data_IF_727573868918
#
_entry.id   IF_727573868918
#
_cell.length_a   1.000
_cell.length_b   1.000
_cell.length_c   1.000
_cell.angle_alpha   90.00
_cell.angle_beta   90.00
_cell.angle_gamma   90.00
#
_symmetry.space_group_name_H-M   'P 1'
#
loop_
_entity.id
_entity.type
_entity.pdbx_description
1 polymer ?
#
# COMPACT_ATOMS: atom_id res chain seq x y z
N UNK A 1 20.21 1.82 -62.24
CA UNK A 1 19.31 2.14 -63.08
C UNK A 1 18.37 3.09 -61.93
N UNK A 2 18.75 4.20 -61.37
CA UNK A 2 18.29 5.56 -62.29
C UNK A 2 16.85 5.63 -62.05
N UNK A 3 15.87 5.93 -61.88
CA UNK A 3 15.60 7.67 -61.19
C UNK A 3 14.67 7.99 -59.86
N UNK A 4 15.49 8.96 -58.92
CA UNK A 4 14.68 10.15 -58.77
C UNK A 4 13.12 10.48 -59.46
N UNK A 5 12.93 11.58 -58.60
CA UNK A 5 12.81 12.40 -57.70
C UNK A 5 11.35 12.77 -56.99
N UNK A 6 11.42 13.79 -55.67
CA UNK A 6 10.89 14.83 -54.99
C UNK A 6 10.81 15.71 -53.94
N UNK A 7 11.57 16.64 -53.95
CA UNK A 7 11.85 17.25 -52.30
C UNK A 7 10.63 18.16 -51.93
N UNK A 8 9.81 19.01 -51.26
CA UNK A 8 9.43 19.50 -50.77
C UNK A 8 9.58 20.30 -49.83
N UNK A 9 9.91 21.62 -49.56
CA UNK A 9 10.88 22.13 -48.50
C UNK A 9 9.63 23.26 -48.35
N UNK A 10 9.85 23.29 -46.58
CA UNK A 10 8.41 24.57 -46.58
C UNK A 10 9.68 25.38 -45.36
N UNK A 11 10.16 26.82 -45.46
CA UNK A 11 10.91 27.08 -44.67
C UNK A 11 9.64 28.15 -44.19
N UNK A 12 9.79 28.54 -42.84
CA UNK A 12 8.83 29.80 -42.29
C UNK A 12 9.72 30.18 -41.17
N UNK A 13 10.13 31.52 -41.90
CA UNK A 13 11.23 32.61 -40.89
C UNK A 13 9.99 33.78 -40.69
N UNK A 14 9.81 34.32 -39.63
CA UNK A 14 9.80 35.87 -39.10
C UNK A 14 9.67 35.96 -37.46
N UNK A 15 10.58 36.32 -37.03
CA UNK A 15 11.15 38.02 -36.60
C UNK A 15 9.70 38.35 -36.05
N UNK A 16 10.36 38.80 -34.77
CA UNK A 16 11.16 39.53 -34.50
C UNK A 16 11.14 40.99 -33.50
N UNK A 17 10.57 41.27 -32.45
CA UNK A 17 10.99 42.47 -31.64
C UNK A 17 11.16 42.06 -30.30
N UNK A 18 12.52 42.57 -30.01
CA UNK A 18 13.40 43.10 -28.74
C UNK A 18 12.85 44.59 -28.45
N UNK A 19 12.25 44.63 -26.93
CA UNK A 19 12.09 45.98 -26.82
C UNK A 19 12.81 45.57 -25.33
N UNK A 20 14.15 46.75 -25.33
CA UNK A 20 14.98 46.67 -24.14
C UNK A 20 13.71 48.26 -23.60
N UNK A 21 13.77 48.52 -22.15
CA UNK A 21 13.66 50.15 -21.45
C UNK A 21 14.54 49.71 -20.09
N UNK A 22 15.67 50.66 -20.26
CA UNK A 22 16.76 51.28 -19.57
C UNK A 22 15.74 52.97 -19.20
N UNK A 23 15.87 52.95 -18.06
CA UNK A 23 15.37 54.85 -17.58
C UNK A 23 15.27 54.54 -16.32
N UNK A 24 15.18 55.22 -15.19
CA UNK A 24 16.32 56.16 -15.31
C UNK A 24 15.96 56.45 -13.64
N UNK A 25 17.87 57.13 -13.23
CA UNK A 25 17.90 57.20 -11.63
C UNK A 25 17.21 58.55 -10.71
N UNK A 26 17.08 58.65 -10.50
CA UNK A 26 16.84 60.18 -9.17
C UNK A 26 16.61 59.68 -7.94
N UNK A 27 17.23 60.58 -6.89
CA UNK A 27 17.13 61.31 -5.76
C UNK A 27 16.51 60.64 -4.70
N UNK A 28 17.48 60.43 -3.26
CA UNK A 28 16.95 60.84 -2.09
C UNK A 28 16.23 61.09 -1.50
N UNK A 29 15.01 59.83 -0.47
CA UNK A 29 14.72 59.92 0.79
C UNK A 29 15.21 58.88 1.62
N UNK A 30 15.82 59.22 2.45
CA UNK A 30 16.23 58.79 3.63
C UNK A 30 15.00 58.29 4.80
N UNK A 31 14.18 57.08 4.53
CA UNK A 31 13.39 56.52 6.36
C UNK A 31 14.33 55.57 6.16
N UNK A 32 14.40 55.88 7.80
CA UNK A 32 14.52 54.51 8.75
C UNK A 32 13.70 53.91 8.95
N UNK A 33 14.60 52.65 8.26
CA UNK A 33 13.41 51.17 7.88
C UNK A 33 13.73 50.26 8.96
N UNK A 34 12.90 50.40 10.43
CA UNK A 34 13.35 49.67 11.35
C UNK A 34 13.09 48.21 10.61
N UNK A 35 14.21 47.21 11.04
CA UNK A 35 14.81 45.85 11.06
C UNK A 35 13.04 45.19 10.85
N UNK A 36 12.33 44.75 10.13
CA UNK A 36 10.86 43.99 10.44
C UNK A 36 11.91 42.21 10.68
N UNK A 37 11.81 42.22 11.83
CA UNK A 37 11.95 40.74 12.81
C UNK A 37 11.39 39.66 11.44
N UNK A 38 12.12 38.65 11.48
CA UNK A 38 12.20 37.58 10.31
C UNK A 38 10.55 36.85 10.88
N UNK A 39 10.08 36.50 9.19
CA UNK A 39 9.11 36.16 9.22
C UNK A 39 9.00 34.69 9.66
N UNK A 40 7.70 34.19 10.45
CA UNK A 40 7.69 33.19 10.74
C UNK A 40 7.16 32.40 10.07
N UNK A 41 7.95 31.15 9.26
CA UNK A 41 7.49 30.43 8.60
C UNK A 41 5.64 29.75 8.17
N UNK A 42 5.38 29.97 7.45
CA UNK A 42 3.58 29.59 6.94
C UNK A 42 4.40 28.15 6.74
N UNK A 43 3.15 27.60 7.96
CA UNK A 43 2.86 26.00 7.68
C UNK A 43 2.48 26.02 6.00
N UNK A 44 2.86 25.20 5.40
CA UNK A 44 2.68 25.19 3.99
C UNK A 44 0.96 24.19 4.11
N UNK A 45 0.34 24.80 4.26
CA UNK A 45 -0.90 24.09 3.93
C UNK A 45 -1.46 23.90 2.84
N UNK A 46 -1.10 22.90 1.99
CA UNK A 46 -0.77 22.36 0.76
C UNK A 46 -2.19 21.79 0.72
N UNK A 47 -3.34 22.76 0.41
CA UNK A 47 -4.67 22.38 0.36
C UNK A 47 -4.55 21.10 -0.45
N UNK A 48 -5.05 19.83 -0.01
CA UNK A 48 -5.16 18.73 -0.49
C UNK A 48 -6.07 18.56 -1.47
N UNK A 49 -5.62 18.50 -2.93
CA UNK A 49 -6.23 18.68 -4.24
C UNK A 49 -7.44 17.61 -4.14
N UNK A 50 -8.94 17.23 -3.96
CA UNK A 50 -9.69 16.53 -3.45
C UNK A 50 -9.45 15.20 -4.11
N UNK A 51 -9.08 14.21 -3.95
CA UNK A 51 -8.84 12.87 -4.79
C UNK A 51 -10.05 12.84 -5.33
N UNK A 52 -9.89 11.82 -7.07
CA UNK A 52 -10.95 11.72 -7.66
C UNK A 52 -11.57 10.39 -7.08
N UNK A 53 -12.43 10.13 -6.97
CA UNK A 53 -13.58 9.31 -6.35
C UNK A 53 -13.33 7.69 -7.23
N UNK A 54 -13.14 6.39 -6.41
CA UNK A 54 -12.76 5.52 -6.38
C UNK A 54 -13.86 4.53 -7.66
N UNK A 55 -13.84 4.03 -8.69
CA UNK A 55 -14.51 3.35 -9.48
C UNK A 55 -14.52 2.06 -9.14
N UNK A 56 -14.79 0.98 -8.84
CA UNK A 56 -14.34 -0.56 -7.93
C UNK A 56 -15.46 -1.45 -8.57
N UNK A 57 -14.63 -2.64 -8.60
CA UNK A 57 -15.23 -4.00 -9.19
C UNK A 57 -14.80 -4.80 -8.27
N UNK A 58 -16.20 -5.43 -8.13
CA UNK A 58 -16.22 -6.86 -6.83
C UNK A 58 -16.68 -7.91 -7.34
N UNK A 59 -15.11 -9.45 -7.13
CA UNK A 59 -15.49 -10.25 -7.87
C UNK A 59 -14.96 -11.33 -6.84
N UNK A 60 -16.53 -12.50 -7.06
CA UNK A 60 -16.25 -13.26 -5.57
C UNK A 60 -16.33 -14.74 -7.05
N UNK A 61 -15.13 -15.30 -6.66
CA UNK A 61 -14.85 -16.51 -6.89
C UNK A 61 -16.01 -17.25 -6.64
N UNK A 62 -16.66 -18.26 -7.58
CA UNK A 62 -17.69 -18.98 -7.23
C UNK A 62 -17.12 -20.57 -7.59
N UNK A 63 -16.35 -21.55 -7.42
CA UNK A 63 -16.02 -22.72 -7.20
C UNK A 63 -17.02 -23.68 -6.20
N UNK A 64 -17.21 -24.47 -6.61
CA UNK A 64 -17.17 -25.77 -5.59
C UNK A 64 -16.68 -25.63 -4.33
N UNK A 65 -15.12 -25.55 -4.33
CA UNK A 65 -14.19 -25.08 -3.45
C UNK A 65 -14.56 -23.78 -2.81
N UNK A 66 -15.03 -23.08 -3.28
CA UNK A 66 -15.36 -21.69 -2.59
C UNK A 66 -16.90 -21.48 -1.78
N UNK A 67 -17.43 -22.64 -1.73
CA UNK A 67 -19.40 -22.89 -1.80
C UNK A 67 -19.05 -23.48 -0.21
N UNK A 68 -17.87 -23.98 0.49
CA UNK A 68 -18.05 -24.03 1.99
C UNK A 68 -17.14 -23.29 2.62
N UNK A 69 -17.31 -22.00 2.82
CA UNK A 69 -16.91 -20.80 3.04
C UNK A 69 -18.63 -20.48 2.96
N UNK A 70 -19.06 -20.19 2.49
CA UNK A 70 -20.80 -19.98 2.48
C UNK A 70 -21.92 -20.54 2.06
N UNK A 71 -22.02 -21.19 3.78
CA UNK A 71 -22.98 -22.46 4.12
C UNK A 71 -24.31 -21.59 4.38
N UNK A 72 -25.41 -21.86 3.75
CA UNK A 72 -26.76 -21.62 4.12
C UNK A 72 -26.89 -21.25 5.35
N UNK A 73 -27.27 -20.24 5.69
CA UNK A 73 -27.52 -19.22 6.77
C UNK A 73 -29.17 -19.76 7.06
N UNK A 74 -28.59 -20.14 8.50
CA UNK A 74 -30.12 -21.11 9.15
C UNK A 74 -30.26 -20.15 10.36
N UNK A 75 -31.64 -20.27 11.30
CA UNK A 75 -31.76 -19.99 12.48
C UNK A 75 -31.00 -20.52 13.19
N UNK A 76 -30.36 -21.63 13.15
CA UNK A 76 -29.44 -22.95 13.81
C UNK A 76 -27.68 -22.53 13.92
N UNK A 77 -27.79 -21.84 12.60
CA UNK A 77 -25.96 -21.48 12.07
C UNK A 77 -25.35 -20.13 11.60
N UNK A 78 -25.13 -19.49 12.71
CA UNK A 78 -24.29 -18.22 12.45
C UNK A 78 -23.45 -17.82 10.85
N UNK A 79 -23.16 -16.91 10.53
CA UNK A 79 -22.87 -16.66 9.29
C UNK A 79 -21.35 -17.19 9.55
N UNK A 80 -20.43 -17.61 8.44
CA UNK A 80 -19.27 -17.56 8.87
C UNK A 80 -18.00 -16.53 8.84
N UNK A 81 -17.29 -16.35 9.00
CA UNK A 81 -16.19 -15.21 9.24
C UNK A 81 -16.00 -14.60 7.89
N UNK A 82 -15.96 -15.90 6.78
CA UNK A 82 -16.03 -15.37 4.97
C UNK A 82 -17.25 -14.31 4.74
N UNK A 83 -18.72 -14.85 5.21
CA UNK A 83 -19.47 -14.43 4.51
C UNK A 83 -19.83 -13.25 5.53
N UNK A 84 -19.44 -12.97 6.96
CA UNK A 84 -19.47 -11.86 7.39
C UNK A 84 -18.63 -10.54 7.00
N UNK A 85 -17.17 -10.94 6.43
CA UNK A 85 -16.29 -10.08 6.44
C UNK A 85 -16.43 -9.35 4.54
N UNK A 86 -16.92 -10.43 3.63
CA UNK A 86 -16.79 -10.49 2.63
C UNK A 86 -18.48 -9.70 2.19
N UNK A 87 -19.89 -9.92 3.43
CA UNK A 87 -20.74 -8.60 3.20
C UNK A 87 -20.29 -7.39 3.46
N UNK A 88 -19.59 -7.21 4.66
CA UNK A 88 -18.91 -6.17 5.06
C UNK A 88 -18.27 -5.61 3.70
N UNK A 89 -17.42 -6.14 3.48
CA UNK A 89 -16.51 -5.38 2.40
C UNK A 89 -17.57 -4.95 0.96
N UNK A 90 -18.39 -5.99 0.80
CA UNK A 90 -19.34 -5.66 -0.55
C UNK A 90 -20.39 -4.15 -0.01
N UNK A 91 -20.75 -4.26 1.18
CA UNK A 91 -21.54 -3.06 1.90
C UNK A 91 -20.91 -1.78 1.72
N UNK A 92 -19.08 -2.28 2.63
CA UNK A 92 -18.94 -0.29 2.07
C UNK A 92 -18.55 -0.10 0.60
N UNK A 93 -18.32 -0.87 0.15
CA UNK A 93 -18.06 -0.49 -0.99
C UNK A 93 -18.75 -0.13 -2.12
N UNK A 94 -19.87 -0.79 -1.97
CA UNK A 94 -21.47 0.05 -2.25
C UNK A 94 -21.88 1.21 -1.54
N UNK A 95 -21.38 1.79 -0.66
CA UNK A 95 -21.94 3.21 0.54
C UNK A 95 -21.07 3.73 0.43
N UNK A 96 -19.41 3.76 0.40
CA UNK A 96 -18.56 4.60 0.47
C UNK A 96 -19.06 5.84 -0.49
N UNK A 97 -18.07 6.63 0.52
CA UNK A 97 -18.79 8.06 -0.40
C UNK A 97 -17.10 8.51 -1.17
N UNK A 98 -15.80 7.13 -0.50
CA UNK A 98 -14.60 7.30 -1.28
C UNK A 98 -15.04 6.57 -2.85
N UNK A 99 -16.35 6.28 -3.33
CA UNK A 99 -16.42 5.27 -4.51
C UNK A 99 -17.54 5.21 -4.88
N UNK A 100 -17.30 5.73 -6.30
CA UNK A 100 -18.20 6.87 -7.26
C UNK A 100 -19.34 5.67 -8.27
N UNK A 101 -18.43 4.36 -8.21
CA UNK A 101 -19.36 3.65 -9.09
C UNK A 101 -18.90 2.26 -8.12
N UNK A 102 -19.51 1.42 -7.98
CA UNK A 102 -19.51 -0.26 -7.68
C UNK A 102 -20.03 -1.29 -8.43
N UNK A 103 -19.34 -2.08 -9.17
CA UNK A 103 -19.79 -3.15 -10.09
C UNK A 103 -19.78 -4.89 -9.27
N UNK A 104 -20.62 -5.62 -9.31
CA UNK A 104 -20.30 -6.85 -8.80
C UNK A 104 -20.47 -7.89 -10.17
N UNK A 105 -19.52 -8.85 -9.40
CA UNK A 105 -19.36 -10.10 -10.42
C UNK A 105 -19.00 -11.20 -9.92
N UNK A 106 -19.53 -12.86 -10.82
CA UNK A 106 -19.41 -13.53 -10.40
C UNK A 106 -18.04 -13.91 -11.22
N UNK A 107 -16.69 -14.63 -10.40
CA UNK A 107 -16.28 -15.36 -11.53
C UNK A 107 -16.16 -17.01 -11.45
N UNK A 108 -16.51 -17.13 -12.53
CA UNK A 108 -16.91 -18.59 -12.46
C UNK A 108 -16.05 -18.94 -13.60
N UNK A 109 -15.90 -20.35 -13.71
CA UNK A 109 -15.07 -21.63 -15.22
C UNK A 109 -14.69 -20.41 -15.95
N UNK A 110 -15.59 -19.50 -16.63
CA UNK A 110 -15.71 -18.53 -17.89
C UNK A 110 -15.13 -16.64 -17.47
N UNK A 111 -15.84 -16.23 -18.59
CA UNK A 111 -15.62 -14.68 -18.15
C UNK A 111 -16.70 -14.34 -17.05
N UNK A 112 -16.18 -13.79 -16.24
CA UNK A 112 -17.02 -12.58 -15.33
C UNK A 112 -18.05 -12.63 -15.53
N UNK A 113 -19.04 -12.68 -15.08
CA UNK A 113 -20.88 -12.84 -15.11
C UNK A 113 -21.01 -11.55 -13.99
N UNK A 114 -21.48 -10.51 -15.06
CA UNK A 114 -22.22 -8.80 -13.82
C UNK A 114 -23.33 -10.10 -12.88
N UNK A 115 -23.32 -9.04 -12.01
CA UNK A 115 -24.15 -9.20 -10.85
C UNK A 115 -25.02 -7.66 -10.38
N UNK A 116 -26.16 -7.67 -9.56
CA UNK A 116 -26.20 -7.25 -8.97
C UNK A 116 -25.93 -7.07 -7.50
N UNK A 117 -25.63 -6.38 -6.70
CA UNK A 117 -25.58 -6.20 -5.13
C UNK A 117 -26.13 -7.02 -4.44
N UNK A 118 -27.56 -7.30 -4.55
CA UNK A 118 -28.60 -7.89 -4.20
C UNK A 118 -28.68 -9.67 -3.90
N UNK A 119 -28.04 -9.71 -5.41
CA UNK A 119 -27.95 -11.03 -5.80
C UNK A 119 -26.66 -12.29 -5.23
N UNK A 120 -25.40 -10.55 -5.65
CA UNK A 120 -23.96 -11.04 -5.10
C UNK A 120 -24.51 -11.06 -3.15
N UNK A 121 -25.01 -10.74 -2.91
CA UNK A 121 -25.23 -10.96 -0.97
C UNK A 121 -25.80 -12.27 -0.98
N UNK A 122 -27.19 -12.24 -1.62
CA UNK A 122 -27.21 -13.85 -1.98
C UNK A 122 -26.41 -14.63 -1.73
N UNK A 123 -26.08 -15.13 -2.77
CA UNK A 123 -24.88 -15.80 -3.02
C UNK A 123 -23.80 -15.70 -1.81
N UNK A 124 -23.18 -14.69 -1.42
CA UNK A 124 -22.60 -14.67 -0.09
C UNK A 124 -22.95 -15.39 1.14
N UNK A 125 -24.71 -15.14 1.27
CA UNK A 125 -25.80 -15.90 2.52
C UNK A 125 -25.66 -17.23 2.02
N UNK A 126 -25.18 -17.98 1.07
CA UNK A 126 -25.08 -19.53 1.11
C UNK A 126 -26.19 -19.37 -0.28
N UNK A 127 -26.72 -19.06 -1.28
CA UNK A 127 -27.18 -19.55 -2.08
C UNK A 127 -26.02 -19.23 -4.07
N UNK A 128 -25.66 -20.83 -3.70
CA UNK A 128 -24.81 -21.12 -4.65
C UNK A 128 -24.36 -21.88 -5.31
N UNK A 129 -25.99 -22.01 -6.15
CA UNK A 129 -26.41 -22.90 -6.84
C UNK A 129 -25.72 -22.62 -8.56
N UNK A 130 -25.26 -21.51 -8.51
CA UNK A 130 -24.62 -20.98 -9.77
C UNK A 130 -23.30 -21.56 -9.92
N UNK A 131 -22.70 -21.94 -8.83
CA UNK A 131 -21.36 -22.21 -8.83
C UNK A 131 -20.36 -23.60 -9.85
N UNK A 132 -19.70 -23.27 -10.21
CA UNK A 132 -19.09 -23.70 -11.34
C UNK A 132 -18.03 -24.95 -10.35
N UNK A 133 -17.38 -26.19 -11.30
CA UNK A 133 -16.50 -27.16 -11.02
C UNK A 133 -15.41 -26.55 -10.85
N UNK A 134 -15.18 -25.72 -11.01
CA UNK A 134 -13.53 -24.85 -10.35
C UNK A 134 -13.16 -23.94 -11.43
N UNK A 135 -12.53 -22.89 -10.99
CA UNK A 135 -12.17 -21.91 -11.74
C UNK A 135 -10.16 -21.84 -11.68
N UNK A 136 -10.14 -21.74 -12.82
CA UNK A 136 -8.01 -21.39 -13.01
C UNK A 136 -7.97 -19.76 -12.99
N UNK A 137 -7.09 -20.01 -11.22
CA UNK A 137 -7.07 -18.55 -10.67
C UNK A 137 -5.65 -17.88 -12.02
N UNK A 138 -4.59 -18.46 -12.73
CA UNK A 138 -4.28 -17.22 -14.03
C UNK A 138 -5.44 -16.83 -14.83
N UNK A 139 -6.52 -17.37 -15.58
CA UNK A 139 -7.19 -17.70 -16.45
C UNK A 139 -8.65 -16.39 -15.72
N UNK A 140 -8.78 -16.80 -14.28
CA UNK A 140 -9.88 -15.62 -13.62
C UNK A 140 -9.10 -14.34 -13.53
N UNK A 141 -7.60 -14.70 -13.27
CA UNK A 141 -7.36 -12.80 -13.15
C UNK A 141 -7.00 -12.26 -14.80
N UNK A 142 -6.72 -13.01 -15.58
CA UNK A 142 -6.75 -12.65 -17.08
C UNK A 142 -7.81 -12.18 -17.68
N UNK A 143 -8.98 -12.73 -17.59
CA UNK A 143 -10.52 -12.32 -17.80
C UNK A 143 -11.01 -11.01 -17.14
N UNK A 144 -10.15 -11.06 -15.85
CA UNK A 144 -11.02 -9.68 -14.83
C UNK A 144 -9.98 -8.63 -15.63
N UNK A 145 -8.83 -8.57 -15.63
CA UNK A 145 -7.66 -7.38 -16.15
C UNK A 145 -8.26 -7.71 -17.81
N UNK A 146 -9.21 -7.90 -18.30
CA UNK A 146 -9.15 -7.97 -19.64
C UNK A 146 -10.53 -7.21 -20.16
N UNK A 147 -11.28 -6.92 -18.74
CA UNK A 147 -12.54 -6.57 -18.78
C UNK A 147 -12.26 -4.64 -19.29
N UNK A 148 -13.30 -4.31 -19.64
CA UNK A 148 -13.16 -2.67 -20.65
C UNK A 148 -12.37 -2.25 -19.25
N UNK A 149 -11.48 -1.01 -19.59
CA UNK A 149 -11.57 -0.12 -18.48
C UNK A 149 -10.93 -0.53 -16.83
N UNK A 150 -10.72 -1.97 -16.98
CA UNK A 150 -10.06 -3.09 -15.47
C UNK A 150 -9.33 -1.98 -15.49
N UNK A 151 -7.98 -1.60 -15.85
CA UNK A 151 -7.01 -0.89 -15.06
C UNK A 151 -7.09 0.29 -15.01
N UNK A 152 -8.18 1.07 -15.00
CA UNK A 152 -8.81 2.36 -14.50
C UNK A 152 -9.09 2.49 -13.38
N UNK A 153 -9.18 1.01 -12.65
CA UNK A 153 -10.26 1.04 -11.62
C UNK A 153 -10.01 0.14 -10.53
N UNK A 154 -10.58 -0.35 -9.42
CA UNK A 154 -10.11 -0.62 -8.05
C UNK A 154 -10.82 -2.23 -8.37
N UNK A 155 -9.96 -3.42 -8.80
CA UNK A 155 -10.48 -4.77 -9.14
C UNK A 155 -10.32 -5.54 -7.94
N UNK A 156 -11.67 -5.86 -6.71
CA UNK A 156 -11.42 -6.74 -5.43
C UNK A 156 -11.52 -8.05 -6.11
N UNK A 157 -11.18 -8.92 -5.68
CA UNK A 157 -10.77 -10.66 -6.24
C UNK A 157 -11.31 -11.11 -4.77
N UNK A 158 -12.03 -11.71 -4.25
CA UNK A 158 -12.11 -12.88 -3.36
C UNK A 158 -12.28 -14.09 -4.36
N UNK A 159 -11.43 -15.09 -3.54
CA UNK A 159 -10.93 -16.31 -3.49
C UNK A 159 -10.45 -17.06 -2.75
N UNK A 160 -10.34 -18.41 -2.26
CA UNK A 160 -9.42 -19.18 -1.74
C UNK A 160 -8.12 -19.41 -1.93
N UNK A 161 -8.08 -18.84 -3.79
CA UNK A 161 -6.46 -19.40 -4.49
C UNK A 161 -5.98 -20.64 -4.33
N UNK A 162 -6.74 -21.97 -4.11
CA UNK A 162 -6.36 -22.64 -4.03
C UNK A 162 -6.58 -23.25 -5.38
N UNK A 163 -5.28 -23.24 -6.07
CA UNK A 163 -4.88 -23.61 -7.36
C UNK A 163 -4.63 -25.51 -7.70
N UNK A 164 -5.10 -26.52 -7.79
CA UNK A 164 -4.48 -27.18 -8.62
C UNK A 164 -4.40 -27.48 -10.05
N UNK A 165 -3.46 -27.43 -10.81
CA UNK A 165 -3.55 -27.31 -12.19
C UNK A 165 -3.79 -28.63 -12.75
N UNK A 166 -5.02 -28.97 -13.78
CA UNK A 166 -5.27 -30.06 -14.49
C UNK A 166 -4.64 -30.74 -15.05
N UNK A 167 -2.71 -30.11 -15.46
CA UNK A 167 -1.86 -30.87 -15.47
C UNK A 167 -1.06 -30.44 -14.44
N UNK A 168 -0.94 -31.81 -13.56
CA UNK A 168 0.49 -31.61 -12.58
C UNK A 168 2.23 -30.98 -12.93
N UNK A 169 2.18 -31.25 -14.14
CA UNK A 169 3.36 -30.92 -14.73
C UNK A 169 3.13 -29.77 -15.04
N UNK A 170 2.48 -28.87 -14.92
CA UNK A 170 2.54 -27.62 -14.93
C UNK A 170 2.44 -26.41 -13.76
N UNK A 171 2.27 -27.64 -12.36
CA UNK A 171 2.45 -26.71 -11.28
C UNK A 171 3.91 -26.19 -10.98
N UNK A 172 4.70 -26.73 -11.45
CA UNK A 172 6.28 -25.97 -11.62
C UNK A 172 6.25 -24.68 -12.09
N UNK A 173 5.10 -24.23 -13.04
CA UNK A 173 5.24 -22.90 -13.89
C UNK A 173 4.27 -22.12 -12.91
N UNK A 174 3.66 -22.25 -12.21
CA UNK A 174 2.45 -21.88 -11.31
C UNK A 174 3.45 -19.95 -11.25
N UNK A 175 4.52 -19.85 -10.73
CA UNK A 175 4.95 -18.28 -10.53
C UNK A 175 4.62 -17.56 -11.36
N UNK A 176 5.21 -18.15 -13.14
CA UNK A 176 5.37 -17.57 -14.35
C UNK A 176 4.06 -17.79 -14.53
N UNK A 177 3.11 -18.37 -14.45
CA UNK A 177 1.36 -18.81 -15.14
C UNK A 177 0.77 -17.12 -14.58
N UNK A 178 1.62 -17.36 -13.00
CA UNK A 178 0.52 -16.00 -12.56
C UNK A 178 1.08 -14.56 -12.85
N UNK A 179 2.63 -14.69 -13.26
CA UNK A 179 2.75 -13.42 -13.56
C UNK A 179 2.82 -13.26 -15.37
N UNK A 180 2.26 -14.10 -16.22
CA UNK A 180 1.54 -13.78 -17.46
C UNK A 180 -0.06 -13.49 -17.20
N UNK A 181 -0.36 -14.01 -16.09
CA UNK A 181 -1.94 -13.54 -15.63
C UNK A 181 -1.79 -11.92 -15.45
N UNK A 182 -0.95 -11.68 -14.54
CA UNK A 182 -0.79 -10.10 -14.34
C UNK A 182 0.15 -9.00 -15.03
N UNK A 183 0.15 -9.71 -16.38
CA UNK A 183 0.99 -8.77 -17.30
C UNK A 183 0.23 -7.47 -17.44
N UNK A 184 -1.09 -7.91 -17.84
CA UNK A 184 -1.55 -5.90 -17.24
C UNK A 184 -1.12 -5.23 -15.93
N UNK A 185 -0.77 -5.57 -14.90
CA UNK A 185 -0.55 -4.86 -14.07
C UNK A 185 1.04 -4.22 -14.08
N UNK A 186 1.70 -5.43 -15.34
CA UNK A 186 3.08 -4.55 -15.50
C UNK A 186 3.06 -3.72 -16.29
N UNK A 187 2.56 -3.90 -17.77
CA UNK A 187 2.56 -2.68 -18.77
C UNK A 187 1.67 -1.30 -17.86
N UNK A 188 1.11 -1.65 -17.41
CA UNK A 188 0.29 -0.78 -16.89
C UNK A 188 0.34 0.50 -15.43
N UNK A 189 1.60 -0.70 -14.85
CA UNK A 189 2.14 0.28 -13.68
C UNK A 189 0.74 -0.13 -12.54
N UNK A 190 0.01 -0.94 -12.29
CA UNK A 190 -0.91 -1.15 -11.29
C UNK A 190 -0.34 -1.70 -9.92
N UNK A 191 -1.02 -1.45 -8.93
CA UNK A 191 -0.84 -2.03 -7.55
C UNK A 191 -1.43 -3.21 -7.11
N UNK A 192 -0.47 -4.27 -6.23
CA UNK A 192 -1.83 -4.85 -5.89
C UNK A 192 -1.88 -4.78 -4.28
N UNK A 193 -2.54 -4.81 -3.70
CA UNK A 193 -2.70 -5.22 -2.15
C UNK A 193 -3.15 -7.35 -2.11
N UNK A 194 -2.60 -7.86 -0.93
CA UNK A 194 -2.80 -9.13 -0.60
C UNK A 194 -3.47 -9.16 0.61
N UNK A 195 -5.11 -9.37 1.41
CA UNK A 195 -5.18 -10.02 2.11
C UNK A 195 -5.43 -10.85 2.79
N UNK A 196 -4.86 -11.73 3.54
CA UNK A 196 -5.07 -13.08 4.21
C UNK A 196 -5.75 -13.48 5.11
N UNK A 197 -6.69 -14.00 4.99
CA UNK A 197 -7.93 -13.87 6.44
C UNK A 197 -8.05 -15.62 6.56
N UNK A 198 -9.04 -15.94 7.13
CA UNK A 198 -9.31 -17.48 7.54
C UNK A 198 -10.72 -17.63 8.16
N UNK A 199 -11.23 -18.97 7.55
CA UNK A 199 -12.86 -19.04 8.35
C UNK A 199 -13.22 -20.50 8.18
N UNK A 200 -14.17 -20.88 8.77
CA UNK A 200 -14.70 -22.05 9.17
C UNK A 200 -15.17 -22.48 7.67
N UNK A 201 -15.36 -23.45 7.36
CA UNK A 201 -15.18 -24.31 6.01
C UNK A 201 -16.21 -24.99 6.46
N UNK A 202 -17.39 -25.47 5.48
CA UNK A 202 -18.58 -26.35 5.90
C UNK A 202 -18.81 -27.01 4.03
N UNK A 203 -18.66 -28.39 4.06
CA UNK A 203 -18.61 -29.07 3.33
C UNK A 203 -17.82 -30.11 2.23
N UNK A 204 -18.10 -29.88 0.95
CA UNK A 204 -16.82 -30.55 0.43
C UNK A 204 -15.42 -29.90 -0.08
N UNK A 205 -14.59 -30.23 0.42
CA UNK A 205 -12.88 -29.52 0.02
C UNK A 205 -12.26 -30.26 -0.79
N UNK A 206 -11.97 -29.46 -2.00
CA UNK A 206 -11.11 -30.21 -3.05
C UNK A 206 -9.37 -29.99 -3.10
N UNK A 207 -9.00 -30.76 -2.28
CA UNK A 207 -7.57 -30.56 -1.98
C UNK A 207 -7.30 -29.94 -3.89
N UNK A 208 -6.10 -28.87 -4.12
CA UNK A 208 -4.99 -29.01 -5.44
C UNK A 208 -4.26 -30.44 -5.31
N UNK A 209 -4.12 -31.23 -4.40
CA UNK A 209 -3.21 -32.25 -4.74
C UNK A 209 -4.00 -33.32 -4.12
N UNK A 210 -4.49 -34.51 -5.43
CA UNK A 210 -5.50 -35.24 -5.72
C UNK A 210 -5.26 -36.27 -4.89
N UNK A 211 -3.80 -36.71 -4.35
CA UNK A 211 -3.86 -37.64 -3.83
C UNK A 211 -3.54 -38.04 -2.31
N UNK A 212 -4.00 -38.75 -1.18
CA UNK A 212 -4.73 -40.36 -1.66
C UNK A 212 -5.90 -39.18 -1.63
N UNK A 213 -6.91 -38.25 -1.68
CA UNK A 213 -8.13 -38.27 -1.91
C UNK A 213 -8.80 -36.91 -2.90
N UNK A 214 -9.21 -37.27 -3.58
CA UNK A 214 -9.48 -36.35 -4.67
C UNK A 214 -10.62 -35.25 -4.60
N UNK A 215 -11.29 -35.48 -3.12
CA UNK A 215 -12.35 -34.19 -2.16
C UNK A 215 -12.37 -34.83 -0.25
N UNK A 216 -12.96 -34.16 0.25
CA UNK A 216 -12.95 -34.29 1.73
C UNK A 216 -14.29 -33.56 2.11
N UNK A 217 -15.04 -34.02 2.94
CA UNK A 217 -15.98 -33.36 3.60
C UNK A 217 -14.92 -33.28 4.70
N UNK A 218 -15.21 -31.51 5.28
CA UNK A 218 -15.40 -30.59 6.10
C UNK A 218 -16.09 -30.18 6.92
N UNK A 219 -16.00 -29.86 8.44
CA UNK A 219 -17.44 -29.73 9.22
C UNK A 219 -16.65 -28.91 10.22
N UNK A 220 -16.28 -27.36 9.72
CA UNK A 220 -15.42 -26.15 10.65
C UNK A 220 -14.33 -26.39 10.81
N UNK A 221 -13.47 -26.95 9.81
CA UNK A 221 -12.16 -26.72 9.72
C UNK A 221 -12.04 -25.27 9.69
N UNK A 222 -10.90 -24.81 9.82
CA UNK A 222 -10.50 -23.39 9.57
C UNK A 222 -9.36 -23.51 8.19
N UNK A 223 -10.13 -22.58 7.38
CA UNK A 223 -9.26 -22.71 5.94
C UNK A 223 -8.84 -21.35 5.43
N UNK A 224 -7.64 -21.29 4.83
CA UNK A 224 -8.06 -19.57 4.46
C UNK A 224 -8.40 -19.29 3.08
N UNK A 225 -8.45 -17.33 2.62
CA UNK A 225 -8.73 -16.92 2.20
C UNK A 225 -8.33 -16.01 1.58
N UNK A 226 -8.86 -15.52 0.61
CA UNK A 226 -7.77 -14.23 0.24
C UNK A 226 -8.74 -12.98 -0.59
N UNK A 227 -8.28 -11.44 -0.21
CA UNK A 227 -8.88 -10.42 -1.36
C UNK A 227 -8.06 -10.16 -1.80
N UNK A 228 -7.62 -9.69 -3.24
CA UNK A 228 -6.52 -9.13 -3.81
C UNK A 228 -7.55 -8.02 -4.08
N UNK A 229 -6.90 -6.56 -4.18
CA UNK A 229 -7.01 -5.30 -4.59
C UNK A 229 -5.94 -5.17 -5.91
N UNK A 230 -6.30 -4.97 -6.71
CA UNK A 230 -5.42 -4.29 -7.83
C UNK A 230 -6.22 -3.41 -9.00
N UNK A 231 -4.96 -2.29 -9.26
CA UNK A 231 -5.68 -1.36 -9.88
C UNK A 231 -4.44 -0.07 -9.96
N UNK A 232 -5.12 0.96 -10.07
CA UNK A 232 -3.91 2.11 -10.28
C UNK A 232 -3.32 2.42 -8.36
N UNK A 233 -2.12 2.71 -8.26
CA UNK A 233 -1.55 2.34 -6.90
C UNK A 233 -2.00 3.51 -5.42
N UNK A 234 -2.55 4.65 -6.30
CA UNK A 234 -3.16 5.88 -5.53
C UNK A 234 -4.74 5.26 -5.05
N UNK A 235 -5.24 4.84 -5.87
CA UNK A 235 -6.74 4.16 -5.91
C UNK A 235 -6.52 3.13 -5.29
N UNK A 236 -5.36 2.25 -4.87
CA UNK A 236 -5.71 0.99 -4.51
C UNK A 236 -5.15 1.11 -2.85
N UNK A 237 -4.43 2.14 -2.58
CA UNK A 237 -4.09 2.45 -1.22
C UNK A 237 -5.05 3.34 -0.63
N UNK A 238 -6.08 4.52 -1.21
CA UNK A 238 -7.14 4.78 -0.88
C UNK A 238 -8.10 3.70 -0.09
N UNK A 239 -8.64 2.71 -1.57
CA UNK A 239 -9.04 1.70 -1.29
C UNK A 239 -9.11 0.86 -0.39
N UNK A 240 -7.76 0.47 0.13
CA UNK A 240 -7.80 -0.39 1.18
C UNK A 240 -7.41 0.41 2.59
N UNK A 241 -7.71 1.84 2.79
CA UNK A 241 -7.14 2.64 4.31
C UNK A 241 -9.03 3.32 4.00
N UNK A 242 -9.70 3.38 3.09
CA UNK A 242 -10.94 3.96 3.49
C UNK A 242 -11.86 3.02 3.32
N UNK A 243 -12.00 2.09 2.65
CA UNK A 243 -13.80 1.41 2.32
C UNK A 243 -13.17 -0.36 2.97
N UNK A 244 -12.34 -1.02 2.40
CA UNK A 244 -11.80 -2.51 3.14
C UNK A 244 -12.12 -2.14 4.33
N UNK A 245 -12.60 -3.41 5.25
CA UNK A 245 -12.96 -3.29 6.49
C UNK A 245 -11.29 -3.20 7.20
N UNK A 246 -11.80 -2.56 8.84
CA UNK A 246 -10.42 -2.70 9.29
C UNK A 246 -10.22 -4.27 9.42
N UNK A 247 -8.67 -4.30 9.45
CA UNK A 247 -7.87 -5.45 9.41
C UNK A 247 -7.84 -6.01 10.90
N UNK A 248 -7.76 -6.96 11.61
CA UNK A 248 -7.20 -7.37 12.81
C UNK A 248 -5.69 -7.91 12.89
N UNK A 249 -5.31 -7.88 13.90
CA UNK A 249 -3.95 -8.80 14.25
C UNK A 249 -3.44 -9.86 13.45
N UNK A 250 -4.65 -10.40 13.19
CA UNK A 250 -4.71 -11.69 12.46
C UNK A 250 -4.61 -11.74 11.07
N UNK A 251 -4.91 -10.81 10.05
CA UNK A 251 -5.09 -10.53 8.98
C UNK A 251 -3.62 -10.21 8.29
N UNK A 252 -3.47 -11.02 7.31
CA UNK A 252 -2.29 -10.93 6.75
C UNK A 252 -2.38 -9.96 5.55
N UNK A 253 -1.34 -9.31 5.57
CA UNK A 253 -1.10 -8.23 4.40
C UNK A 253 0.07 -8.47 3.55
N UNK A 254 -0.11 -8.56 2.15
CA UNK A 254 0.81 -7.92 1.18
C UNK A 254 0.73 -6.93 0.46
N UNK A 255 1.84 -6.22 -0.21
CA UNK A 255 1.28 -5.58 -0.90
C UNK A 255 2.54 -4.93 -2.00
N UNK A 256 1.73 -4.67 -3.29
CA UNK A 256 3.25 -4.69 -4.60
C UNK A 256 2.64 -3.36 -5.00
N UNK A 257 3.47 -2.35 -5.43
CA UNK A 257 3.64 -0.85 -6.38
C UNK A 257 2.37 0.05 -5.64
N UNK A 258 2.35 -0.39 -4.43
CA UNK A 258 1.26 0.85 -3.99
C UNK A 258 2.47 2.38 -4.17
N UNK A 259 1.99 3.46 -4.17
CA UNK A 259 1.90 4.60 -4.26
C UNK A 259 0.79 5.40 -3.06
N UNK A 260 1.78 6.35 -2.41
CA UNK A 260 0.83 7.58 -1.55
C UNK A 260 1.39 8.77 -1.52
N UNK A 261 0.34 9.94 -1.45
CA UNK A 261 1.00 11.34 -1.50
C UNK A 261 2.26 11.22 -0.52
N UNK A 262 3.04 11.84 -0.76
CA UNK A 262 4.06 12.30 0.58
C UNK A 262 4.16 12.35 1.89
N UNK A 263 4.30 11.57 2.22
CA UNK A 263 4.55 11.27 3.78
C UNK A 263 4.53 12.61 4.19
N UNK A 264 3.89 13.55 4.62
CA UNK A 264 4.31 14.87 5.42
C UNK A 264 5.23 14.32 6.58
N UNK A 265 5.99 15.63 7.32
CA UNK A 265 6.70 15.38 7.97
C UNK A 265 7.52 16.47 8.58
N UNK A 266 7.88 16.08 9.77
CA UNK A 266 8.78 17.44 10.77
C UNK A 266 9.55 16.83 11.54
N UNK A 267 10.62 17.19 11.75
CA UNK A 267 11.70 17.15 13.14
C UNK A 267 10.72 18.06 14.33
N UNK A 268 10.27 17.29 15.15
CA UNK A 268 9.81 17.92 16.45
C UNK A 268 10.89 18.71 17.41
N UNK A 269 10.59 19.63 17.02
CA UNK A 269 10.33 21.23 17.79
C UNK A 269 11.13 21.19 19.28
N UNK A 270 12.50 22.41 18.85
CA UNK A 270 12.78 23.17 19.84
C UNK A 270 12.00 24.03 20.71
N UNK A 271 10.69 23.63 20.52
CA UNK A 271 9.62 24.82 21.26
C UNK A 271 9.31 23.46 22.54
N UNK A 272 9.37 22.21 22.43
CA UNK A 272 8.97 21.60 23.16
C UNK A 272 9.52 21.61 24.72
N UNK A 273 9.02 22.04 25.94
CA UNK A 273 9.58 22.39 27.49
C UNK A 273 10.76 21.38 27.11
N UNK A 274 12.27 22.01 27.99
CA UNK A 274 13.67 20.98 28.42
C UNK A 274 12.67 19.45 28.91
N UNK A 275 12.07 19.96 29.82
CA UNK A 275 11.20 18.63 30.28
C UNK A 275 10.33 17.68 29.87
N UNK A 276 9.99 17.58 28.02
CA UNK A 276 9.32 16.85 27.64
C UNK A 276 9.75 15.11 27.25
N UNK A 277 9.78 14.96 27.44
CA UNK A 277 10.56 13.51 26.68
C UNK A 277 10.98 13.67 25.12
N UNK A 278 10.19 14.26 24.80
CA UNK A 278 10.52 14.71 22.96
C UNK A 278 11.70 15.93 22.90
N UNK A 279 11.77 16.62 23.75
CA UNK A 279 12.97 17.27 23.94
C UNK A 279 14.13 16.91 23.09
N UNK A 280 15.33 17.43 22.67
CA UNK A 280 16.67 17.49 22.42
C UNK A 280 17.00 16.68 23.87
N UNK A 281 18.27 16.33 23.67
CA UNK A 281 18.88 15.47 25.20
C UNK A 281 20.56 14.89 24.27
N UNK A 282 20.98 14.66 25.50
CA UNK A 282 22.45 14.38 25.32
C UNK A 282 23.70 15.42 25.19
N UNK A 283 24.78 14.91 24.43
CA UNK A 283 25.87 15.95 24.82
C UNK A 283 26.32 16.86 23.66
N UNK A 284 25.07 16.54 22.69
CA UNK A 284 25.47 17.71 21.62
C UNK A 284 24.22 18.62 21.47
N UNK A 285 24.03 19.81 20.39
CA UNK A 285 22.83 20.24 20.16
C UNK A 285 22.04 19.94 19.02
N UNK A 286 20.67 20.05 18.98
CA UNK A 286 20.10 20.29 17.84
C UNK A 286 18.87 21.17 17.93
N UNK A 287 18.57 22.15 16.75
CA UNK A 287 18.10 23.16 16.86
C UNK A 287 17.60 23.58 15.62
N UNK A 288 16.70 24.87 16.06
CA UNK A 288 16.06 25.05 14.68
C UNK A 288 15.62 26.77 14.94
N UNK A 289 16.39 27.67 14.72
CA UNK A 289 15.73 28.80 14.89
C UNK A 289 15.04 29.94 14.56
N UNK A 290 14.24 29.49 14.08
CA UNK A 290 12.33 29.56 14.17
C UNK A 290 11.47 29.60 15.18
N UNK A 291 10.52 29.64 15.41
CA UNK A 291 9.29 29.05 15.83
C UNK A 291 8.77 27.96 15.60
N UNK A 292 9.06 26.89 15.91
CA UNK A 292 8.10 25.70 15.63
C UNK A 292 8.68 24.09 14.91
N UNK A 293 7.60 23.32 14.02
CA UNK A 293 8.08 22.48 13.27
C UNK A 293 9.36 23.14 12.17
N UNK A 294 10.60 22.35 12.10
CA UNK A 294 11.42 22.53 10.66
C UNK A 294 12.36 21.44 9.78
N UNK A 295 11.91 21.29 8.72
CA UNK A 295 12.83 20.31 8.37
C UNK A 295 14.43 20.41 7.79
N UNK A 296 15.01 21.66 8.70
CA UNK A 296 16.04 22.23 8.55
C UNK A 296 16.64 22.47 10.24
N UNK A 297 17.38 21.43 10.40
CA UNK A 297 18.05 21.64 11.66
C UNK A 297 19.88 22.43 11.90
N UNK A 298 19.58 22.86 12.90
CA UNK A 298 21.34 23.57 12.83
C UNK A 298 21.60 22.40 14.40
N UNK A 299 22.90 21.53 13.93
CA UNK A 299 23.56 20.93 14.52
C UNK A 299 24.93 21.26 15.33
N UNK A 300 25.06 21.21 16.73
CA UNK A 300 26.26 21.38 17.02
C UNK A 300 26.71 20.43 18.02
N UNK A 301 28.40 20.54 18.39
CA UNK A 301 28.93 19.54 19.20
C UNK A 301 28.92 18.20 19.76
N UNK A 302 28.18 17.26 18.10
CA UNK A 302 27.29 16.15 18.06
C UNK A 302 28.69 15.14 18.22
N UNK A 303 29.82 15.35 18.48
CA UNK A 303 30.82 14.38 19.14
C UNK A 303 30.73 12.87 19.75
N UNK A 304 29.71 13.01 20.60
CA UNK A 304 29.48 12.49 22.09
C UNK A 304 27.64 11.98 21.67
N UNK A 305 27.11 12.66 20.58
CA UNK A 305 25.48 12.58 19.97
C UNK A 305 24.92 12.94 20.57
N UNK A 306 23.69 13.57 20.07
CA UNK A 306 22.77 14.15 20.32
C UNK A 306 21.34 13.17 19.97
N UNK A 307 20.69 12.72 20.76
CA UNK A 307 18.79 12.81 20.23
C UNK A 307 18.08 13.64 20.50
N UNK A 308 17.29 13.29 18.99
CA UNK A 308 15.97 14.28 18.84
C UNK A 308 14.86 12.94 18.37
N UNK A 309 13.51 14.59 17.94
CA UNK A 309 12.32 13.66 18.17
C UNK A 309 11.83 13.64 16.69
N UNK A 310 11.71 12.83 15.67
CA UNK A 310 11.15 13.14 14.22
C UNK A 310 9.73 13.18 14.74
N UNK A 311 8.86 14.04 13.90
CA UNK A 311 7.39 13.53 13.66
C UNK A 311 6.73 12.59 12.10
N UNK A 312 6.09 11.83 11.89
CA UNK A 312 5.42 11.68 10.22
C UNK A 312 3.72 11.74 10.29
N UNK A 313 3.80 11.85 9.27
CA UNK A 313 2.45 11.69 9.51
C UNK A 313 1.77 10.56 8.35
N UNK A 314 1.59 9.39 8.75
CA UNK A 314 1.64 8.20 8.47
C UNK A 314 0.18 7.48 7.73
N UNK A 315 -0.90 8.52 8.05
CA UNK A 315 -2.09 8.43 8.01
C UNK A 315 -2.71 7.39 6.47
N UNK A 316 -2.13 7.84 5.81
CA UNK A 316 -2.22 7.42 4.26
C UNK A 316 -1.90 6.18 4.39
N UNK A 317 -0.53 5.56 5.29
CA UNK A 317 -1.08 4.28 4.87
C UNK A 317 -1.11 2.88 5.53
N UNK A 318 -1.22 1.78 4.89
CA UNK A 318 -1.71 0.78 5.48
C UNK A 318 -1.87 0.77 7.47
N UNK A 319 -2.91 0.39 7.47
CA UNK A 319 -2.72 0.15 9.45
C UNK A 319 -1.50 -0.87 9.69
N UNK A 320 -0.75 -1.98 9.11
CA UNK A 320 -0.03 -2.76 9.36
C UNK A 320 1.43 -2.19 9.26
N UNK A 321 1.34 -0.81 8.72
CA UNK A 321 2.76 -0.11 8.31
C UNK A 321 2.95 0.75 8.95
N UNK A 322 1.63 1.20 10.21
CA UNK A 322 1.82 2.38 10.90
C UNK A 322 1.97 1.89 12.10
N UNK A 323 1.78 0.15 12.54
CA UNK A 323 2.03 -0.44 14.13
C UNK A 323 3.54 -0.07 14.52
N UNK A 324 4.02 0.49 15.47
CA UNK A 324 5.13 0.75 15.94
C UNK A 324 6.03 -0.11 15.96
N UNK A 325 5.79 -1.60 16.38
CA UNK A 325 6.62 -2.64 15.89
C UNK A 325 6.83 -2.71 14.52
N UNK A 326 6.01 -2.34 13.50
CA UNK A 326 6.65 -2.59 12.11
C UNK A 326 7.62 -1.76 11.50
N UNK A 327 7.01 -0.23 12.05
CA UNK A 327 8.03 0.97 11.66
C UNK A 327 9.65 0.41 12.17
N UNK A 328 9.28 0.17 13.48
CA UNK A 328 10.99 -0.46 14.45
C UNK A 328 11.46 -1.14 13.83
N UNK A 329 10.80 -1.96 12.87
CA UNK A 329 11.81 -3.01 12.42
C UNK A 329 12.08 -2.81 10.83
N UNK A 330 11.76 -1.74 10.17
CA UNK A 330 11.59 -1.27 9.08
C UNK A 330 11.86 0.01 8.65
N UNK A 331 11.55 0.53 9.07
CA UNK A 331 12.53 1.86 8.61
C UNK A 331 13.86 2.15 9.36
N UNK A 332 14.26 2.90 7.86
CA UNK A 332 15.48 3.00 7.72
C UNK A 332 16.13 4.26 8.03
N UNK A 333 17.40 4.85 9.16
CA UNK A 333 17.92 5.83 9.03
C UNK A 333 19.32 5.85 8.47
N UNK A 334 19.35 7.42 7.45
CA UNK A 334 20.87 7.33 7.24
C UNK A 334 20.88 8.81 6.87
N UNK A 335 22.74 8.60 7.06
CA UNK A 335 22.98 10.12 6.61
C UNK A 335 24.50 10.30 6.68
N UNK A 336 24.81 10.52 5.28
CA UNK A 336 26.00 10.32 4.71
C UNK A 336 27.20 11.02 5.60
N UNK A 337 28.62 9.88 5.76
CA UNK A 337 29.21 10.42 6.80
C UNK A 337 29.29 10.71 8.27
N UNK A 338 28.28 9.89 8.36
CA UNK A 338 27.93 9.93 9.95
C UNK A 338 27.11 9.26 10.46
N UNK A 339 26.84 8.99 11.36
CA UNK A 339 25.76 7.73 12.47
C UNK A 339 24.56 8.55 12.67
N UNK A 340 23.59 7.80 12.34
CA UNK A 340 22.23 8.07 12.90
C UNK A 340 21.25 6.49 13.20
N UNK A 341 20.81 6.29 14.74
CA UNK A 341 20.49 5.29 14.93
C UNK A 341 18.73 5.90 15.05
N UNK A 342 17.73 4.63 14.76
CA UNK A 342 16.90 4.63 15.52
C UNK A 342 16.80 4.25 17.26
N UNK A 343 16.57 5.14 18.08
CA UNK A 343 16.09 4.41 19.21
C UNK A 343 15.24 3.49 19.82
N UNK A 344 15.62 2.32 20.59
CA UNK A 344 14.48 1.53 20.80
C UNK A 344 13.31 1.38 21.04
N UNK A 345 12.35 1.49 21.20
CA UNK A 345 11.06 1.08 21.65
C UNK A 345 10.23 2.95 21.31
N UNK A 346 11.32 3.73 20.39
CA UNK A 346 10.84 5.00 20.34
C UNK A 346 9.89 5.44 19.69
N UNK A 347 9.28 4.91 19.24
CA UNK A 347 7.84 4.96 18.09
C UNK A 347 6.64 5.13 18.88
N UNK A 348 5.94 6.39 18.63
CA UNK A 348 5.09 6.55 19.74
C UNK A 348 3.74 7.34 18.97
N UNK A 349 2.48 6.86 18.90
CA UNK A 349 1.79 7.34 18.40
C UNK A 349 1.74 9.17 18.85
N UNK A 350 1.22 9.93 18.16
CA UNK A 350 0.82 11.35 18.38
C UNK A 350 -0.36 11.20 18.97
N UNK A 351 -0.96 10.78 19.83
CA UNK A 351 -2.69 11.19 19.95
C UNK A 351 -2.73 11.36 21.58
N UNK A 352 -1.40 11.56 22.56
CA UNK A 352 -1.72 11.82 23.52
C UNK A 352 -0.43 13.52 23.67
N UNK A 353 -0.38 14.32 22.37
CA UNK A 353 0.34 15.11 22.02
C UNK A 353 -0.29 16.02 21.60
N UNK A 354 -0.80 16.86 22.03
CA UNK A 354 -1.84 18.05 21.46
C UNK A 354 -1.24 18.93 20.05
N UNK A 355 0.31 19.04 20.52
CA UNK A 355 1.31 20.19 19.36
C UNK A 355 1.50 19.18 17.89
N UNK A 356 1.34 18.14 18.02
CA UNK A 356 1.61 16.95 17.60
C UNK A 356 0.46 16.45 16.22
N UNK A 357 -0.85 17.26 16.65
CA UNK A 357 -1.95 16.90 16.02
C UNK A 357 -2.33 16.82 14.49
N UNK A 358 -1.41 17.47 13.83
CA UNK A 358 -0.59 17.04 12.01
C UNK A 358 -0.26 15.47 11.69
N UNK A 359 0.74 15.56 12.97
CA UNK A 359 1.28 14.21 12.98
C UNK A 359 0.40 12.82 13.40
N UNK A 360 0.73 11.65 13.28
CA UNK A 360 0.51 10.45 13.80
C UNK A 360 1.49 10.12 14.58
N UNK A 361 2.68 9.69 14.09
CA UNK A 361 3.79 9.23 15.25
C UNK A 361 4.98 9.93 15.45
N UNK A 362 5.84 10.03 16.55
CA UNK A 362 6.94 10.00 16.44
C UNK A 362 7.69 9.31 16.39
N UNK A 363 9.09 9.43 16.43
CA UNK A 363 10.10 8.24 17.14
C UNK A 363 11.05 9.51 16.99
N UNK A 364 12.23 8.69 18.37
CA UNK A 364 13.88 9.68 18.46
C UNK A 364 14.95 8.64 17.94
N UNK A 365 15.78 10.11 17.16
CA UNK A 365 16.98 9.34 16.02
C UNK A 365 17.94 9.77 17.33
N UNK A 366 18.92 9.18 17.46
CA UNK A 366 20.62 9.45 17.59
C UNK A 366 21.45 9.91 16.56
N UNK A 367 21.92 10.91 16.82
CA UNK A 367 23.17 11.26 15.76
C UNK A 367 24.32 11.53 16.23
N UNK A 368 25.35 10.85 15.71
CA UNK A 368 26.77 10.83 16.31
C UNK A 368 27.89 11.17 14.64
N UNK A 369 29.06 11.29 15.21
CA UNK A 369 29.63 11.64 13.93
C UNK A 369 29.77 12.23 12.88
N UNK A 370 28.83 13.08 13.07
CA UNK A 370 28.27 14.33 12.01
C UNK A 370 29.20 15.39 11.36
N UNK A 371 29.64 15.35 9.88
CA UNK A 371 30.24 16.03 9.47
C UNK A 371 30.37 17.49 9.54
N UNK A 372 31.31 18.47 9.69
CA UNK A 372 31.13 19.96 9.83
C UNK A 372 30.57 20.60 8.89
N UNK A 373 30.75 19.78 7.50
CA UNK A 373 30.33 20.79 6.19
C UNK A 373 28.46 20.53 6.38
N UNK A 374 27.95 20.08 7.24
CA UNK A 374 26.58 19.79 7.27
C UNK A 374 25.94 18.58 6.32
N UNK A 375 24.97 18.58 6.02
CA UNK A 375 24.44 17.00 5.44
C UNK A 375 22.82 16.85 5.30
N UNK A 376 22.54 16.00 4.81
CA UNK A 376 21.08 15.21 4.78
C UNK A 376 20.92 13.85 5.20
N UNK A 377 19.85 14.22 6.56
CA UNK A 377 19.58 12.71 7.15
C UNK A 377 18.13 12.32 6.13
N UNK A 378 18.26 11.18 6.28
CA UNK A 378 16.95 10.22 5.51
C UNK A 378 16.49 9.32 5.97
N UNK A 379 15.55 9.32 6.27
CA UNK A 379 14.38 8.22 7.23
C UNK A 379 13.40 7.70 5.70
N UNK A 380 13.77 6.30 5.71
CA UNK A 380 13.21 5.64 4.60
C UNK A 380 12.43 4.71 5.02
N UNK A 381 11.27 4.50 4.61
CA UNK A 381 10.50 3.14 4.35
C UNK A 381 10.70 2.52 3.14
N UNK A 382 11.41 1.68 3.16
CA UNK A 382 11.57 0.66 2.00
C UNK A 382 10.00 0.01 1.41
N UNK A 383 10.05 -0.64 0.29
CA UNK A 383 8.46 -1.46 -0.13
C UNK A 383 9.43 -2.32 0.49
N UNK A 384 8.17 -3.52 1.14
CA UNK A 384 8.75 -4.21 1.87
C UNK A 384 8.90 -5.98 0.31
N UNK A 385 9.36 -6.32 0.93
CA UNK A 385 9.51 -7.98 -0.27
C UNK A 385 7.73 -8.49 0.01
N UNK A 386 8.29 -9.86 -0.09
CA UNK A 386 7.24 -11.07 0.42
C UNK A 386 7.23 -10.88 1.60
N UNK A 387 6.38 -11.06 2.34
CA UNK A 387 6.30 -11.06 3.73
C UNK A 387 6.39 -12.73 4.37
N UNK A 388 7.23 -12.79 4.99
CA UNK A 388 7.77 -14.39 6.03
C UNK A 388 5.87 -15.12 6.20
N UNK A 389 4.74 -14.83 6.77
CA UNK A 389 3.68 -15.31 6.60
C UNK A 389 3.37 -16.54 5.23
N UNK A 390 4.01 -15.56 3.69
CA UNK A 390 3.84 -16.52 3.01
C UNK A 390 4.07 -17.59 2.29
N UNK A 391 5.45 -18.00 3.21
CA UNK A 391 6.23 -19.23 3.40
C UNK A 391 5.05 -20.15 4.70
N UNK A 392 4.67 -19.43 6.01
CA UNK A 392 4.07 -20.01 7.06
C UNK A 392 3.21 -20.75 6.38
N UNK A 393 1.99 -19.97 5.62
CA UNK A 393 0.99 -19.94 5.09
C UNK A 393 1.00 -21.07 3.90
N UNK A 394 2.26 -21.35 3.24
CA UNK A 394 2.29 -22.25 2.21
C UNK A 394 2.16 -23.55 2.09
N UNK A 395 1.61 -24.62 1.48
CA UNK A 395 1.94 -25.81 2.00
C UNK A 395 2.51 -26.76 -0.24
N UNK A 396 3.48 -27.97 0.21
CA UNK A 396 2.93 -28.39 -1.06
C UNK A 396 1.75 -29.73 -0.78
N UNK A 397 1.13 -29.72 -0.02
CA UNK A 397 0.00 -30.79 0.47
C UNK A 397 -0.73 -30.29 1.00
N UNK A 398 -2.28 -29.79 0.43
CA UNK A 398 -3.32 -29.52 0.72
C UNK A 398 -4.49 -30.02 1.25
N UNK A 399 -3.80 -31.95 1.32
CA UNK A 399 -4.70 -32.94 1.05
C UNK A 399 -5.20 -33.08 2.49
N UNK A 400 -4.54 -33.19 3.48
CA UNK A 400 -4.72 -32.85 5.04
C UNK A 400 -4.94 -31.26 5.66
N UNK A 401 -5.87 -30.36 5.50
CA UNK A 401 -6.15 -29.31 6.32
C UNK A 401 -5.38 -29.25 7.92
N UNK A 402 -4.34 -28.87 8.40
CA UNK A 402 -3.97 -28.72 10.02
C UNK A 402 -4.70 -27.97 11.17
N UNK A 403 -3.97 -27.79 11.79
CA UNK A 403 -4.64 -26.83 13.17
C UNK A 403 -4.54 -25.84 12.37
N UNK A 404 -3.23 -25.13 12.03
CA UNK A 404 -2.95 -24.20 11.00
C UNK A 404 -3.01 -23.80 9.56
N UNK A 405 -3.90 -23.00 9.44
CA UNK A 405 -4.38 -23.23 7.83
C UNK A 405 -3.01 -22.58 6.73
N UNK A 406 -3.47 -23.64 6.00
CA UNK A 406 -2.26 -23.88 4.69
C UNK A 406 -2.66 -23.49 3.36
N UNK A 407 -2.52 -22.94 2.44
CA UNK A 407 -2.55 -23.15 1.12
C UNK A 407 -1.83 -23.65 -0.24
N UNK A 408 -2.13 -24.40 -0.88
CA UNK A 408 -0.83 -25.19 -1.79
C UNK A 408 -0.40 -23.97 -2.49
N UNK A 409 1.14 -24.17 -2.71
CA UNK A 409 2.15 -23.75 -3.50
C UNK A 409 1.93 -21.82 -3.44
N UNK A 410 1.40 -21.68 -1.91
CA UNK A 410 0.94 -20.05 -1.87
C UNK A 410 2.58 -18.69 -2.33
N UNK A 411 4.01 -19.39 -1.89
CA UNK A 411 4.73 -18.86 -2.42
C UNK A 411 4.99 -18.82 -3.42
N UNK A 412 4.96 -19.45 -4.56
CA UNK A 412 4.98 -19.42 -6.02
C UNK A 412 4.05 -18.49 -6.27
N UNK A 413 2.52 -18.62 -6.14
CA UNK A 413 1.61 -17.74 -6.20
C UNK A 413 1.83 -16.44 -5.93
N UNK A 414 2.83 -16.29 -4.81
CA UNK A 414 3.44 -14.78 -4.17
C UNK A 414 4.46 -14.52 -4.97
N UNK A 415 5.46 -15.43 -5.48
CA UNK A 415 6.68 -15.16 -6.63
C UNK A 415 6.20 -14.64 -7.79
N UNK A 416 5.32 -15.12 -8.33
CA UNK A 416 4.54 -14.64 -9.46
C UNK A 416 3.86 -13.27 -9.74
N UNK A 417 3.67 -12.90 -8.01
CA UNK A 417 2.89 -11.69 -8.41
C UNK A 417 4.03 -10.85 -7.96
N UNK A 418 5.18 -11.01 -7.23
CA UNK A 418 6.66 -10.05 -6.91
C UNK A 418 7.59 -9.90 -8.15
N UNK A 419 7.31 -11.07 -9.37
CA UNK A 419 7.78 -11.17 -10.76
C UNK A 419 7.22 -10.15 -11.07
N UNK A 420 6.10 -9.92 -11.15
CA UNK A 420 5.21 -9.05 -11.97
C UNK A 420 5.47 -7.07 -11.81
N UNK A 421 6.70 -7.08 -10.67
CA UNK A 421 6.71 -5.84 -10.68
C UNK A 421 8.32 -6.00 -10.73
N UNK A 422 8.96 -4.34 -10.70
CA UNK A 422 10.23 -4.41 -10.81
C UNK A 422 11.40 -5.23 -9.26
N UNK A 423 12.47 -5.39 -10.15
CA UNK A 423 13.88 -5.98 -9.24
C UNK A 423 13.82 -5.03 -7.89
N UNK A 424 14.17 -3.59 -8.04
CA UNK A 424 13.95 -2.61 -6.82
C UNK A 424 12.47 -1.93 -7.03
N UNK A 425 11.87 -1.57 -5.99
CA UNK A 425 10.74 -1.26 -5.35
C UNK A 425 11.07 -0.29 -4.98
N UNK A 426 10.67 1.29 -5.94
CA UNK A 426 10.92 2.16 -5.03
C UNK A 426 10.06 2.55 -3.37
N UNK A 427 11.02 3.26 -2.27
CA UNK A 427 10.42 3.51 -0.82
C UNK A 427 8.61 3.96 -1.34
N UNK A 428 8.61 2.89 0.01
CA UNK A 428 7.21 3.71 0.64
C UNK A 428 6.89 5.18 0.73
N UNK A 429 8.00 5.54 1.53
CA UNK A 429 8.41 7.00 1.59
C UNK A 429 9.58 7.13 1.92
N UNK A 430 9.86 8.58 1.50
CA UNK A 430 11.29 9.11 2.20
C UNK A 430 11.13 10.39 2.98
N UNK A 431 11.85 10.52 4.02
CA UNK A 431 11.22 11.90 4.86
C UNK A 431 12.75 12.44 4.99
N UNK A 432 13.22 13.81 4.57
CA UNK A 432 14.23 14.34 4.32
C UNK A 432 14.35 15.85 5.01
N UNK A 433 15.73 15.62 5.91
CA UNK A 433 15.82 16.44 6.78
C UNK A 433 17.35 17.39 6.15
N UNK A 434 17.53 18.72 5.94
CA UNK A 434 18.79 19.33 6.31
C UNK A 434 19.03 19.69 7.43
N UNK A 435 20.62 19.30 7.56
CA UNK A 435 21.42 19.46 8.49
C UNK A 435 22.58 20.39 8.41
N UNK A 436 22.52 21.40 8.94
CA UNK A 436 23.62 22.10 8.74
C UNK A 436 24.06 22.37 10.98
N UNK A 437 25.57 23.00 10.24
CA UNK A 437 26.67 23.53 11.55
C UNK A 437 26.18 24.83 11.70
#
# INVERSE_FOLDING_TARGET
MHTALTKALLMGALGGVLLSSCGEVDDTKTTTDTAAAPAKPAAATTKADAAAPIQANIFLELSGGMRGFMPANTTATEPTAFQQRVSLLASRTNSSPAVADTKFWLSLNKAPQASTYAHFREIVQGDTHEAALGTELPTMLENILALPQAADKVNVVVSDFIYGPKNQATSALMNVNITDALATVTKKGLAVAVLGETSKFYGTYHPAVKTPLKQRPLKGETLPYYIWVIGPPAAVARYVNEVVPATGATTQQAYFGLTFPRVPYAAVLTQVPASNPLAPGGNGSISYGGAGVSTNLEVSDVKEGVDFTVALDLRQLPAAWREPAFLARNLQAQVPNGTVKLLPNSIKPTTSVPELQAYTHTLRLHLSDFPKAGGQLTLTLPAPGIPGWVAQRSTENDNQPTAEPHTYRLTEIMNGVREAFPQTMPPVFTATFALSQ
#
